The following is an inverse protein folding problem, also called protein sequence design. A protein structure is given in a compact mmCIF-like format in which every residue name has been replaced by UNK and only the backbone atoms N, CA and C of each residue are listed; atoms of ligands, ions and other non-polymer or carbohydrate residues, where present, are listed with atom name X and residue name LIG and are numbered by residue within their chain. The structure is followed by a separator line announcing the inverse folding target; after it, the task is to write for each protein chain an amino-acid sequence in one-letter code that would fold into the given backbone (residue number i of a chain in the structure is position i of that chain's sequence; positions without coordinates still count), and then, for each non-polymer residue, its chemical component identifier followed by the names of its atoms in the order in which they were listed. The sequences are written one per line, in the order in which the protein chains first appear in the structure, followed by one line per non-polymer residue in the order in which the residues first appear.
data_IF_533314589487
#
_entry.id   IF_533314589487
#
_cell.length_a   1.000
_cell.length_b   1.000
_cell.length_c   1.000
_cell.angle_alpha   90.00
_cell.angle_beta   90.00
_cell.angle_gamma   90.00
#
_symmetry.space_group_name_H-M   'P 1'
#
loop_
_entity.id
_entity.type
_entity.pdbx_description
1 polymer ?
#
# COMPACT_ATOMS: atom_id res chain seq x y z
N UNK A 1 5.45 40.44 3.29
CA UNK A 1 6.66 40.05 2.40
C UNK A 1 5.92 40.33 0.98
N UNK A 2 4.11 39.53 0.74
CA UNK A 2 4.10 39.61 -0.82
C UNK A 2 2.51 40.74 -0.79
N UNK A 3 2.36 41.93 -0.22
CA UNK A 3 1.06 42.72 0.43
C UNK A 3 1.43 43.87 -0.67
N UNK A 4 2.53 44.11 -1.37
CA UNK A 4 2.39 44.78 -2.51
C UNK A 4 2.75 43.94 -4.45
N UNK A 5 2.37 42.75 -4.35
CA UNK A 5 2.32 42.02 -5.44
C UNK A 5 1.41 41.59 -6.41
N UNK A 6 1.38 42.52 -7.57
CA UNK A 6 -0.66 42.47 -8.66
C UNK A 6 -0.35 40.51 -8.87
N UNK A 7 -0.76 39.98 -7.97
CA UNK A 7 -1.28 38.88 -8.67
C UNK A 7 -2.53 38.81 -9.23
N UNK A 8 -3.28 39.64 -9.52
CA UNK A 8 -4.30 39.61 -10.73
C UNK A 8 -3.54 39.88 -12.16
N UNK A 9 -2.38 40.95 -12.01
CA UNK A 9 -1.52 40.75 -13.01
C UNK A 9 -0.63 39.67 -13.47
N UNK A 10 -0.06 39.30 -12.26
CA UNK A 10 0.96 38.31 -12.71
C UNK A 10 0.21 37.06 -13.12
N UNK A 11 -1.09 36.85 -12.73
CA UNK A 11 -2.08 35.54 -13.40
C UNK A 11 -2.46 35.49 -14.53
N UNK A 12 -2.78 37.34 -15.21
CA UNK A 12 -3.23 37.39 -16.41
C UNK A 12 -1.96 37.17 -17.61
N UNK A 13 -0.60 37.49 -16.79
CA UNK A 13 0.23 37.70 -17.90
C UNK A 13 1.12 35.93 -17.98
N UNK A 14 0.93 35.35 -17.15
CA UNK A 14 1.72 33.76 -16.81
C UNK A 14 0.76 32.77 -17.14
N UNK A 15 0.60 32.41 -18.14
CA UNK A 15 -0.28 30.62 -18.34
C UNK A 15 0.20 29.75 -17.30
N UNK A 16 1.55 30.20 -17.06
CA UNK A 16 1.87 28.80 -16.43
C UNK A 16 1.27 28.39 -15.36
N UNK A 17 1.54 29.92 -14.20
CA UNK A 17 1.00 30.52 -12.72
C UNK A 17 -0.60 29.83 -12.91
N UNK A 18 -1.58 29.88 -13.80
CA UNK A 18 -2.58 29.29 -13.72
C UNK A 18 -2.49 28.29 -13.73
N UNK A 19 -1.31 26.95 -15.10
CA UNK A 19 -1.61 25.42 -14.96
C UNK A 19 -1.28 25.17 -13.62
N UNK A 20 0.05 26.09 -12.45
CA UNK A 20 0.28 25.52 -11.34
C UNK A 20 -1.05 25.88 -10.35
N UNK A 21 -1.62 27.03 -10.46
CA UNK A 21 -2.74 26.73 -9.62
C UNK A 21 -3.34 25.91 -9.58
N UNK A 22 -4.16 25.41 -10.33
CA UNK A 22 -5.00 24.03 -11.47
C UNK A 22 -4.23 22.91 -10.52
N UNK A 23 -3.14 22.66 -10.77
CA UNK A 23 -2.69 21.68 -9.93
C UNK A 23 -2.23 21.86 -8.44
N UNK A 24 -2.17 22.77 -7.95
CA UNK A 24 -2.52 23.00 -6.75
C UNK A 24 -3.98 22.83 -6.00
N UNK A 25 -5.07 22.87 -6.80
CA UNK A 25 -5.92 22.53 -6.25
C UNK A 25 -6.63 21.46 -6.79
N UNK A 26 -6.09 20.62 -7.40
CA UNK A 26 -6.30 19.31 -7.73
C UNK A 26 -5.78 18.30 -6.87
N UNK A 27 -4.32 18.69 -6.40
CA UNK A 27 -3.25 18.02 -5.37
C UNK A 27 -3.84 18.02 -4.21
N UNK A 28 -4.77 19.18 -3.59
CA UNK A 28 -5.00 19.41 -2.23
C UNK A 28 -6.22 18.18 -2.34
N UNK A 29 -7.05 18.77 -3.15
CA UNK A 29 -8.52 17.54 -3.31
C UNK A 29 -8.07 16.55 -3.17
N UNK A 30 -7.21 15.74 -4.05
CA UNK A 30 -6.91 14.16 -4.01
C UNK A 30 -6.43 14.06 -2.63
N UNK A 31 -5.48 14.75 -1.62
CA UNK A 31 -4.56 15.01 -0.82
C UNK A 31 -5.74 14.42 0.50
N UNK A 32 -6.66 15.92 0.67
CA UNK A 32 -7.81 15.93 1.64
C UNK A 32 -8.56 14.38 1.50
N UNK A 33 -9.15 13.76 0.06
CA UNK A 33 -9.96 12.67 0.14
C UNK A 33 -9.03 11.43 0.32
N UNK A 34 -8.08 11.28 0.25
CA UNK A 34 -7.19 9.96 0.24
C UNK A 34 -6.72 10.13 1.99
N UNK A 35 -6.60 11.65 2.57
CA UNK A 35 -6.59 11.07 4.17
C UNK A 35 -7.54 10.96 4.50
N UNK A 36 -8.39 11.11 3.97
CA UNK A 36 -9.94 10.76 4.97
C UNK A 36 -10.45 9.25 4.17
N UNK A 37 -9.96 8.89 3.27
CA UNK A 37 -10.22 7.37 2.94
C UNK A 37 -9.30 6.41 4.27
N UNK A 38 -7.73 7.11 4.23
CA UNK A 38 -6.78 5.87 5.10
C UNK A 38 -7.41 6.03 6.53
N UNK A 39 -7.40 7.35 7.23
CA UNK A 39 -8.44 7.42 8.44
C UNK A 39 -9.56 6.85 8.83
N UNK A 40 -10.50 6.62 7.68
CA UNK A 40 -11.57 5.51 7.77
C UNK A 40 -11.22 4.25 7.85
N UNK A 41 -10.25 3.58 7.44
CA UNK A 41 -9.39 2.54 7.24
C UNK A 41 -8.52 2.06 9.18
N UNK A 42 -8.11 2.93 9.86
CA UNK A 42 -7.44 2.46 10.83
C UNK A 42 -8.02 1.55 11.83
N UNK A 43 -8.79 0.94 11.92
CA UNK A 43 -9.41 0.04 12.57
C UNK A 43 -8.67 -0.86 13.25
N UNK A 44 -8.69 -1.15 14.42
CA UNK A 44 -7.95 -2.38 15.12
C UNK A 44 -7.85 -3.58 14.46
N UNK A 45 -6.84 -4.14 13.99
CA UNK A 45 -6.42 -5.86 13.21
C UNK A 45 -5.88 -6.39 14.38
N UNK A 46 -5.53 -5.70 15.23
CA UNK A 46 -5.16 -6.88 16.45
C UNK A 46 -5.67 -7.43 17.39
N UNK A 47 -6.95 -6.74 17.50
CA UNK A 47 -7.99 -7.01 18.68
C UNK A 47 -8.85 -7.94 17.70
N UNK A 48 -9.09 -7.34 16.71
CA UNK A 48 -10.48 -8.41 15.75
C UNK A 48 -9.46 -10.03 15.28
N UNK A 49 -7.76 -10.13 14.98
CA UNK A 49 -7.60 -11.31 14.90
C UNK A 49 -7.60 -11.99 16.27
N UNK A 50 -7.15 -11.57 17.57
CA UNK A 50 -7.16 -12.24 18.72
C UNK A 50 -8.74 -12.71 19.34
N UNK A 51 -9.53 -11.96 19.00
CA UNK A 51 -11.13 -12.58 18.97
C UNK A 51 -11.48 -13.76 17.67
N UNK A 52 -10.63 -13.47 16.60
CA UNK A 52 -10.89 -14.53 15.72
C UNK A 52 -10.26 -15.80 16.16
N UNK A 53 -8.85 -16.15 16.46
CA UNK A 53 -8.29 -16.95 17.11
C UNK A 53 -8.78 -17.77 17.75
N UNK A 54 -8.96 -16.93 18.77
CA UNK A 54 -10.12 -17.56 19.65
C UNK A 54 -11.38 -18.18 19.08
N UNK A 55 -11.76 -17.72 18.49
CA UNK A 55 -13.00 -18.36 17.48
C UNK A 55 -12.79 -19.76 17.04
N UNK A 56 -11.39 -19.61 16.47
CA UNK A 56 -10.62 -21.42 16.03
C UNK A 56 -10.25 -22.24 16.32
N UNK A 57 -10.10 -21.61 17.64
CA UNK A 57 -9.51 -22.63 18.61
C UNK A 57 -10.54 -23.43 19.41
N UNK A 58 -11.50 -22.50 19.16
CA UNK A 58 -13.16 -23.33 19.41
C UNK A 58 -13.64 -24.27 18.77
N UNK A 59 -13.12 -23.86 17.50
CA UNK A 59 -13.78 -24.59 16.26
C UNK A 59 -15.07 -23.65 15.32
N UNK A 60 -15.38 -22.77 16.09
CA UNK A 60 -16.30 -21.82 15.45
C UNK A 60 -15.99 -20.94 14.39
N UNK A 61 -15.78 -21.39 13.45
CA UNK A 61 -15.48 -20.56 12.19
C UNK A 61 -16.08 -19.71 11.13
N UNK A 62 -17.73 -19.49 11.48
CA UNK A 62 -18.49 -19.01 11.43
C UNK A 62 -18.31 -17.52 12.17
N UNK A 63 -17.87 -17.41 13.63
CA UNK A 63 -17.98 -16.39 14.24
C UNK A 63 -16.04 -15.95 13.72
N UNK A 64 -15.43 -16.33 13.75
CA UNK A 64 -14.06 -15.70 13.39
C UNK A 64 -14.09 -15.26 11.76
N UNK A 65 -15.26 -15.25 11.06
CA UNK A 65 -15.39 -15.06 9.60
C UNK A 65 -16.28 -13.79 10.16
N UNK A 66 -17.35 -13.52 10.69
CA UNK A 66 -17.78 -12.49 11.30
C UNK A 66 -17.14 -11.17 11.84
N UNK A 67 -16.38 -11.74 12.92
CA UNK A 67 -15.39 -10.68 13.30
C UNK A 67 -14.68 -9.50 12.09
N UNK A 68 -14.07 -10.34 10.85
CA UNK A 68 -13.52 -9.80 9.78
C UNK A 68 -14.44 -9.11 8.28
N UNK A 69 -15.86 -9.49 8.41
CA UNK A 69 -16.62 -8.78 7.69
C UNK A 69 -16.58 -7.29 8.20
N UNK A 70 -16.71 -6.81 8.94
CA UNK A 70 -17.12 -5.45 9.70
C UNK A 70 -15.59 -4.69 9.95
N UNK A 71 -14.68 -5.44 9.50
CA UNK A 71 -13.39 -4.70 9.47
C UNK A 71 -12.93 -3.69 8.56
N UNK A 72 -13.02 -2.70 7.99
CA UNK A 72 -12.53 -1.67 7.08
C UNK A 72 -11.22 -1.67 6.74
N UNK A 73 -9.87 -2.25 7.47
CA UNK A 73 -8.95 -3.24 7.48
C UNK A 73 -8.52 -4.05 6.28
N UNK A 74 -7.92 -3.53 5.24
CA UNK A 74 -7.46 -4.82 4.13
C UNK A 74 -7.53 -6.12 4.89
N UNK A 75 -7.03 -6.47 6.30
CA UNK A 75 -7.35 -7.40 6.58
C UNK A 75 -8.47 -8.35 6.68
N UNK A 76 -9.88 -7.52 7.02
CA UNK A 76 -11.49 -7.78 6.76
C UNK A 76 -11.46 -8.78 5.42
N UNK A 77 -11.31 -8.01 4.59
CA UNK A 77 -11.85 -8.86 3.15
C UNK A 77 -11.09 -9.61 3.02
N UNK A 78 -9.76 -9.84 3.01
CA UNK A 78 -8.32 -10.99 3.08
C UNK A 78 -8.95 -12.03 3.85
N UNK A 79 -9.09 -11.70 5.25
CA UNK A 79 -9.09 -13.04 5.84
C UNK A 79 -10.53 -13.51 5.53
N UNK A 80 -11.48 -13.01 5.93
CA UNK A 80 -13.14 -13.19 4.70
C UNK A 80 -13.04 -14.32 4.12
N UNK A 81 -12.19 -14.23 2.57
CA UNK A 81 -12.42 -14.98 1.54
C UNK A 81 -11.17 -16.15 1.82
N UNK A 82 -10.41 -15.75 2.11
CA UNK A 82 -9.57 -17.02 2.32
C UNK A 82 -9.99 -18.08 3.42
N UNK A 83 -10.32 -17.53 4.98
CA UNK A 83 -11.12 -18.46 5.48
C UNK A 83 -12.22 -18.96 4.73
N UNK A 84 -13.16 -18.35 3.60
CA UNK A 84 -13.98 -19.01 3.20
C UNK A 84 -13.39 -20.46 2.40
N UNK A 85 -12.30 -20.24 1.44
CA UNK A 85 -11.66 -20.93 0.68
C UNK A 85 -11.27 -22.68 1.52
N UNK A 86 -10.80 -21.65 2.44
CA UNK A 86 -10.00 -22.82 3.78
C UNK A 86 -11.16 -23.62 4.26
N UNK A 87 -12.17 -23.53 3.91
CA UNK A 87 -13.28 -24.60 4.21
C UNK A 87 -13.68 -25.35 3.14
N UNK A 88 -13.55 -25.29 2.30
CA UNK A 88 -13.76 -25.60 0.74
C UNK A 88 -12.18 -26.32 0.17
N UNK A 89 -11.43 -26.14 0.65
CA UNK A 89 -10.04 -26.73 -0.35
C UNK A 89 -8.90 -25.84 0.46
N UNK A 90 -8.49 -26.42 1.38
CA UNK A 90 -7.19 -25.55 2.72
C UNK A 90 -6.28 -25.40 1.40
N UNK A 91 -5.30 -26.40 0.52
CA UNK A 91 -4.73 -26.34 -0.38
C UNK A 91 -4.26 -25.05 -1.01
N UNK A 92 -5.69 -24.84 -1.53
CA UNK A 92 -6.11 -23.09 -2.27
C UNK A 92 -6.21 -22.21 -1.04
N UNK A 93 -6.14 -21.74 -0.05
CA UNK A 93 -6.19 -21.14 0.46
C UNK A 93 -5.04 -19.81 0.91
N UNK A 94 -3.88 -20.30 0.26
CA UNK A 94 -2.90 -19.07 0.02
C UNK A 94 -2.99 -18.53 -1.23
N UNK A 95 -3.07 -19.42 -2.30
CA UNK A 95 -3.74 -18.51 -3.49
C UNK A 95 -4.86 -17.47 -3.75
N UNK A 96 -5.85 -18.23 -2.90
CA UNK A 96 -6.55 -17.08 -2.73
C UNK A 96 -6.36 -15.89 -1.73
N UNK A 97 -5.59 -15.98 -0.54
CA UNK A 97 -4.70 -14.50 0.33
C UNK A 97 -4.04 -13.93 -0.85
N UNK A 98 -3.18 -14.56 -1.76
CA UNK A 98 -2.78 -13.93 -2.44
C UNK A 98 -3.64 -12.97 -3.51
N UNK A 99 -4.10 -13.59 -4.57
CA UNK A 99 -4.98 -12.61 -4.79
C UNK A 99 -5.92 -11.50 -4.50
N UNK A 100 -6.69 -11.56 -2.94
CA UNK A 100 -6.96 -10.82 -2.45
C UNK A 100 -6.03 -9.52 -1.51
N UNK A 101 -4.79 -9.94 -1.33
CA UNK A 101 -4.06 -8.92 -1.19
C UNK A 101 -3.53 -8.01 -2.58
N UNK A 102 -3.81 -8.87 -3.91
CA UNK A 102 -3.30 -7.50 -4.82
C UNK A 102 -4.62 -6.98 -4.99
N UNK A 103 -5.34 -7.63 -5.11
CA UNK A 103 -6.72 -6.52 -5.45
C UNK A 103 -6.76 -5.47 -4.37
N UNK A 104 -6.90 -5.97 -3.05
CA UNK A 104 -6.70 -4.35 -1.82
C UNK A 104 -5.40 -3.71 -2.35
N UNK A 105 -4.32 -3.98 -2.63
CA UNK A 105 -3.39 -3.39 -3.41
C UNK A 105 -4.16 -2.13 -4.29
N UNK A 106 -4.79 -2.95 -5.03
CA UNK A 106 -4.81 -2.46 -6.27
C UNK A 106 -5.93 -1.01 -5.70
N UNK A 107 -6.70 -1.07 -5.11
CA UNK A 107 -7.92 -0.81 -4.34
C UNK A 107 -7.27 0.41 -3.79
N UNK A 108 -6.10 0.41 -2.54
CA UNK A 108 -5.86 1.68 -2.14
C UNK A 108 -4.50 2.02 -2.81
N UNK A 109 -3.73 1.43 -4.06
CA UNK A 109 -2.70 2.72 -4.37
C UNK A 109 -3.42 3.71 -5.21
N UNK A 110 -4.80 3.44 -5.81
CA UNK A 110 -5.98 4.34 -6.64
C UNK A 110 -5.76 5.40 -5.87
N UNK A 111 -5.65 6.46 -7.15
CA UNK A 111 -5.23 8.10 -6.67
C UNK A 111 -4.11 7.96 -6.23
N UNK A 112 -3.55 7.75 -5.23
CA UNK A 112 -2.65 7.55 -4.46
C UNK A 112 -1.17 8.27 -5.56
N UNK A 113 -0.98 7.16 -6.05
CA UNK A 113 0.07 7.34 -7.72
C UNK A 113 -0.55 9.13 -8.54
N UNK A 114 -1.48 9.69 -8.25
CA UNK A 114 -1.36 10.65 -8.48
C UNK A 114 -0.66 11.83 -7.46
N UNK A 115 -0.64 11.96 -6.72
CA UNK A 115 0.36 12.75 -5.60
C UNK A 115 1.28 12.49 -6.19
N UNK A 116 2.08 11.29 -6.55
CA UNK A 116 3.29 10.56 -7.04
C UNK A 116 3.82 11.76 -8.20
N UNK A 117 2.76 11.60 -8.97
CA UNK A 117 2.96 12.60 -10.61
C UNK A 117 2.69 14.03 -10.22
N UNK A 118 2.01 14.51 -9.60
CA UNK A 118 2.27 15.80 -9.14
C UNK A 118 3.51 16.77 -8.08
N UNK A 119 3.79 15.62 -7.50
CA UNK A 119 5.44 16.02 -6.99
C UNK A 119 6.19 16.03 -7.65
N UNK A 120 5.85 15.17 -9.00
CA UNK A 120 7.27 14.84 -9.70
C UNK A 120 7.36 16.53 -11.07
N UNK A 121 5.59 16.42 -11.48
CA UNK A 121 5.61 17.40 -12.71
C UNK A 121 5.64 18.97 -12.23
N UNK A 122 5.49 18.88 -10.86
CA UNK A 122 4.83 20.71 -10.57
C UNK A 122 6.24 21.36 -10.16
N UNK A 123 7.58 21.25 -9.84
CA UNK A 123 8.80 21.64 -10.02
C UNK A 123 8.73 21.74 -11.15
N UNK A 124 8.75 20.73 -12.74
CA UNK A 124 9.03 20.83 -13.77
C UNK A 124 8.07 22.09 -14.69
N UNK A 125 7.11 22.26 -14.29
CA UNK A 125 6.31 23.05 -14.58
C UNK A 125 6.77 24.68 -13.95
N UNK A 126 7.27 24.73 -13.05
CA UNK A 126 8.07 26.30 -12.13
C UNK A 126 9.09 26.47 -12.80
N UNK A 127 9.91 25.18 -13.44
CA UNK A 127 11.17 25.72 -14.10
C UNK A 127 10.66 26.21 -15.54
N UNK A 128 9.61 25.73 -16.24
CA UNK A 128 9.56 25.96 -17.27
C UNK A 128 8.89 27.30 -17.49
N UNK A 129 8.32 27.85 -16.04
CA UNK A 129 7.97 29.03 -16.13
C UNK A 129 9.39 30.38 -15.76
N UNK A 130 10.10 29.87 -15.65
CA UNK A 130 11.76 30.51 -15.51
C UNK A 130 11.97 30.94 -16.95
N UNK A 131 12.36 29.78 -17.46
CA UNK A 131 12.28 29.55 -19.06
C UNK A 131 11.56 30.72 -19.73
N UNK A 132 10.09 30.80 -19.63
CA UNK A 132 9.45 31.72 -20.30
C UNK A 132 9.65 33.20 -19.50
N UNK A 133 9.68 33.21 -18.57
CA UNK A 133 9.74 34.57 -17.63
C UNK A 133 11.56 35.49 -18.12
N UNK A 134 11.89 34.41 -18.73
CA UNK A 134 13.10 35.39 -18.84
C UNK A 134 12.91 35.48 -20.16
N UNK A 135 13.05 34.72 -21.15
CA UNK A 135 12.29 34.59 -22.34
C UNK A 135 11.78 35.63 -22.92
N UNK A 136 11.05 36.28 -22.08
CA UNK A 136 10.14 37.24 -21.98
C UNK A 136 10.59 38.89 -21.61
N UNK A 137 11.22 38.51 -20.88
CA UNK A 137 12.08 39.69 -20.04
C UNK A 137 13.35 40.22 -21.72
N UNK A 138 14.01 39.13 -22.26
CA UNK A 138 14.79 39.47 -23.40
C UNK A 138 14.00 39.47 -24.51
N UNK A 139 12.99 39.43 -24.77
CA UNK A 139 12.32 39.91 -25.34
C UNK A 139 11.50 41.71 -25.38
N UNK A 140 11.39 41.65 -24.10
CA UNK A 140 10.77 43.58 -23.76
C UNK A 140 12.23 44.42 -24.45
N UNK A 141 13.73 44.01 -23.75
CA UNK A 141 14.73 44.26 -24.44
C UNK A 141 15.15 44.75 -25.45
N UNK A 142 14.94 43.80 -26.30
CA UNK A 142 14.88 44.02 -28.05
C UNK A 142 13.72 44.90 -28.90
N UNK A 143 13.05 44.69 -27.85
CA UNK A 143 11.46 45.74 -28.69
C UNK A 143 11.80 47.10 -27.77
N UNK A 144 13.17 47.43 -26.50
CA UNK A 144 12.70 49.00 -25.96
C UNK A 144 14.14 49.42 -26.59
N UNK A 145 15.27 48.49 -27.40
CA UNK A 145 15.75 48.57 -28.03
C UNK A 145 17.18 49.50 -26.60
N UNK A 146 16.62 48.90 -25.35
CA UNK A 146 17.64 49.34 -24.37
C UNK A 146 17.91 48.35 -23.34
N UNK A 147 19.14 48.16 -22.78
CA UNK A 147 19.51 46.62 -21.54
C UNK A 147 19.02 47.68 -20.26
N UNK A 148 18.42 48.67 -20.05
CA UNK A 148 18.08 49.04 -18.61
C UNK A 148 17.70 47.80 -17.73
N UNK A 149 18.05 48.23 -16.43
CA UNK A 149 17.23 46.44 -15.40
C UNK A 149 15.96 46.64 -15.33
N UNK A 150 15.52 47.66 -15.34
CA UNK A 150 13.81 48.12 -15.14
C UNK A 150 12.97 47.55 -15.99
N UNK A 151 13.75 47.30 -17.22
CA UNK A 151 12.75 46.70 -18.41
C UNK A 151 12.48 45.31 -18.36
N UNK A 152 13.79 44.30 -17.31
CA UNK A 152 13.81 42.71 -17.68
C UNK A 152 13.25 42.50 -16.12
N UNK A 153 13.37 43.68 -14.99
CA UNK A 153 13.05 43.22 -13.90
C UNK A 153 11.60 42.25 -13.76
N UNK A 154 10.80 43.23 -14.66
CA UNK A 154 9.22 42.48 -14.16
C UNK A 154 9.38 40.92 -14.34
N UNK A 155 9.93 40.34 -15.27
CA UNK A 155 10.25 39.03 -16.54
C UNK A 155 10.49 38.22 -15.74
N UNK A 156 11.99 38.51 -14.86
CA UNK A 156 12.76 37.71 -13.81
C UNK A 156 12.32 37.36 -12.31
N UNK A 157 11.23 38.58 -11.78
CA UNK A 157 10.67 38.26 -11.23
C UNK A 157 9.69 37.91 -11.30
N UNK A 158 8.85 37.23 -12.14
CA UNK A 158 7.95 36.37 -12.96
C UNK A 158 8.25 34.80 -12.78
N UNK A 159 9.43 34.85 -13.20
CA UNK A 159 10.04 33.58 -13.26
C UNK A 159 10.23 33.02 -11.84
N UNK A 160 11.48 33.28 -10.96
CA UNK A 160 11.07 33.04 -10.23
C UNK A 160 10.44 33.14 -9.21
N UNK A 161 9.34 33.48 -9.25
CA UNK A 161 8.04 33.46 -8.47
C UNK A 161 7.54 32.16 -8.51
N UNK A 162 7.31 31.84 -10.21
CA UNK A 162 6.73 30.47 -10.84
C UNK A 162 7.11 29.06 -10.11
N UNK A 163 8.65 29.24 -10.40
CA UNK A 163 9.38 28.11 -9.51
C UNK A 163 9.26 27.69 -8.22
N UNK A 164 9.18 28.96 -7.31
CA UNK A 164 8.84 29.13 -6.05
C UNK A 164 7.38 28.20 -5.70
N UNK A 165 6.61 28.89 -6.34
CA UNK A 165 4.94 28.16 -6.49
C UNK A 165 5.25 26.45 -6.96
N UNK A 166 5.91 26.10 -8.22
CA UNK A 166 5.90 24.88 -8.11
C UNK A 166 6.74 23.93 -7.07
N UNK A 167 7.61 24.42 -6.23
CA UNK A 167 7.95 23.67 -5.41
C UNK A 167 7.32 23.65 -3.71
N UNK A 168 6.54 24.85 -3.38
CA UNK A 168 5.80 25.04 -2.53
C UNK A 168 4.03 23.70 -2.68
N UNK A 169 4.29 23.71 -4.18
CA UNK A 169 2.97 22.09 -4.50
C UNK A 169 4.07 20.62 -4.24
N UNK A 170 5.22 20.84 -4.93
CA UNK A 170 6.00 19.62 -4.69
C UNK A 170 6.40 19.24 -3.56
N UNK A 171 6.98 19.81 -2.63
CA UNK A 171 7.30 19.04 -1.33
C UNK A 171 6.23 18.29 -0.67
N UNK A 172 4.76 19.19 -0.22
CA UNK A 172 4.14 18.07 0.65
C UNK A 172 3.23 17.01 -0.48
N UNK A 173 3.11 17.38 -1.51
CA UNK A 173 2.98 16.23 -2.48
C UNK A 173 3.48 15.18 -2.29
N UNK A 174 5.28 14.96 -2.19
CA UNK A 174 6.01 14.25 -1.82
C UNK A 174 5.94 14.02 -0.90
N UNK A 175 6.06 14.42 0.49
CA UNK A 175 6.01 14.26 1.83
C UNK A 175 4.69 12.91 2.09
N UNK A 176 3.79 14.15 1.46
CA UNK A 176 1.61 12.66 1.37
C UNK A 176 1.94 11.50 0.28
N UNK A 177 2.48 11.54 -0.49
CA UNK A 177 2.89 10.62 -1.44
C UNK A 177 3.69 9.50 -0.47
N UNK A 178 4.86 9.62 0.09
CA UNK A 178 5.35 8.66 0.91
C UNK A 178 4.80 8.28 2.17
N UNK A 179 4.33 8.99 2.78
CA UNK A 179 3.39 8.65 4.10
C UNK A 179 2.67 7.94 3.66
N UNK A 180 1.81 8.09 3.03
CA UNK A 180 0.51 6.63 2.22
C UNK A 180 1.01 5.73 1.74
N UNK A 181 2.09 5.59 0.86
CA UNK A 181 2.65 4.42 0.55
C UNK A 181 3.22 3.59 1.75
N UNK A 182 3.86 4.52 2.51
CA UNK A 182 4.42 3.43 3.90
C UNK A 182 3.19 2.92 4.61
N UNK A 183 2.07 3.68 4.86
CA UNK A 183 0.63 2.78 5.23
C UNK A 183 0.54 2.52 4.74
N UNK A 184 -0.10 2.35 3.17
CA UNK A 184 -0.75 1.26 2.42
C UNK A 184 0.26 -0.08 2.88
N UNK A 185 1.75 0.08 2.32
CA UNK A 185 2.68 -1.19 3.02
C UNK A 185 2.28 -1.78 3.91
N UNK A 186 2.61 -1.20 5.17
CA UNK A 186 2.17 -1.86 6.67
C UNK A 186 0.83 -2.31 6.56
N UNK A 187 -0.28 -1.51 5.66
CA UNK A 187 -1.56 -2.65 6.36
C UNK A 187 -1.30 -3.77 5.25
N UNK A 188 -0.72 -3.57 4.46
CA UNK A 188 -0.83 -4.74 3.60
C UNK A 188 -0.32 -6.17 4.51
N UNK A 189 0.70 -5.80 4.82
CA UNK A 189 2.07 -6.92 5.90
C UNK A 189 1.58 -7.09 6.56
N UNK A 190 0.46 -6.37 7.62
CA UNK A 190 -0.35 -6.81 8.42
C UNK A 190 -1.37 -7.51 7.97
N UNK A 191 -2.10 -7.47 6.85
CA UNK A 191 -3.20 -8.50 6.62
C UNK A 191 -3.00 -9.68 5.99
N UNK A 192 -1.43 -9.90 5.07
CA UNK A 192 -0.98 -11.07 5.01
C UNK A 192 -0.31 -11.97 5.69
N UNK A 193 0.15 -11.17 7.16
CA UNK A 193 0.84 -11.88 8.22
C UNK A 193 -0.63 -12.58 8.91
N UNK A 194 -1.20 -11.84 9.48
CA UNK A 194 -2.31 -12.04 10.36
C UNK A 194 -2.91 -13.34 9.52
N UNK A 195 -3.61 -13.34 7.69
CA UNK A 195 -4.25 -14.23 8.03
C UNK A 195 -3.65 -15.74 7.16
N UNK A 196 -1.90 -15.36 7.10
CA UNK A 196 -1.10 -16.92 7.22
C UNK A 196 -1.49 -17.33 8.36
N UNK A 197 -0.93 -16.51 9.82
CA UNK A 197 -1.27 -17.36 10.97
C UNK A 197 -2.65 -17.73 11.09
N UNK A 198 -3.54 -17.19 10.75
CA UNK A 198 -5.22 -17.84 10.57
C UNK A 198 -5.58 -18.90 10.03
N UNK A 199 -4.34 -19.07 8.78
CA UNK A 199 -4.64 -20.81 8.02
C UNK A 199 -3.93 -21.77 8.80
N UNK A 200 -2.73 -21.27 9.58
CA UNK A 200 -1.94 -21.59 10.06
C UNK A 200 -3.08 -22.31 11.55
N UNK A 201 -3.23 -21.55 11.98
CA UNK A 201 -4.96 -22.25 13.43
C UNK A 201 -5.98 -22.54 12.73
N UNK A 202 -5.88 -22.24 11.99
CA UNK A 202 -7.33 -23.17 10.98
C UNK A 202 -6.87 -24.98 10.59
N UNK A 203 -5.62 -24.61 9.94
CA UNK A 203 -5.61 -26.49 9.86
C UNK A 203 -4.91 -27.24 10.83
N UNK A 204 -3.87 -26.46 11.91
CA UNK A 204 -4.34 -27.09 13.41
C UNK A 204 -5.46 -27.58 14.12
N UNK A 205 -6.38 -26.48 13.85
CA UNK A 205 -7.80 -27.03 14.44
C UNK A 205 -8.53 -28.03 13.80
N UNK A 206 -8.42 -28.30 12.15
CA UNK A 206 -8.85 -29.72 11.78
C UNK A 206 -7.94 -30.59 11.62
N UNK A 207 -6.65 -30.71 12.30
CA UNK A 207 -5.79 -31.33 12.37
C UNK A 207 -5.62 -32.25 13.49
N UNK A 208 -5.68 -31.60 14.77
CA UNK A 208 -6.05 -32.64 16.11
C UNK A 208 -7.14 -32.28 16.52
N UNK A 209 -7.75 -32.83 15.83
CA UNK A 209 -9.06 -33.25 16.69
C UNK A 209 -9.74 -34.48 16.68
N UNK A 210 -8.71 -35.44 15.93
CA UNK A 210 -9.41 -36.62 16.16
C UNK A 210 -8.28 -37.43 17.42
N UNK A 211 -9.45 -37.95 18.19
CA UNK A 211 -8.65 -38.92 19.41
C UNK A 211 -7.86 -40.00 18.83
N UNK A 212 -6.16 -39.71 19.57
CA UNK A 212 -5.65 -41.11 19.05
C UNK A 212 -6.17 -42.29 19.66
N UNK A 213 -6.31 -43.31 18.65
CA UNK A 213 -6.86 -44.57 19.36
C UNK A 213 -5.34 -45.01 20.62
N UNK A 214 -5.60 -44.91 21.78
CA UNK A 214 -4.66 -45.57 22.67
C UNK A 214 -4.45 -46.91 22.62
N UNK A 215 -3.35 -47.40 21.99
CA UNK A 215 -3.56 -49.05 22.10
C UNK A 215 -3.80 -49.46 23.40
N UNK A 216 -4.39 -50.83 23.54
CA UNK A 216 -5.05 -51.01 24.92
C UNK A 216 -3.86 -51.92 24.65
N UNK A 217 -3.06 -51.15 26.31
CA UNK A 217 -1.80 -52.03 26.96
C UNK A 217 -2.74 -53.39 27.31
N UNK A 218 -1.76 -54.05 26.94
CA UNK A 218 -1.99 -55.63 27.91
C UNK A 218 -1.82 -56.40 26.60
N UNK A 219 -0.94 -57.41 25.87
CA UNK A 219 -0.43 -58.57 26.35
C UNK A 219 1.23 -58.83 25.92
N UNK A 220 1.67 -59.69 26.51
CA UNK A 220 3.48 -60.04 26.64
C UNK A 220 3.59 -60.91 25.56
N UNK A 221 4.28 -60.36 24.74
CA UNK A 221 5.34 -60.94 23.57
C UNK A 221 5.88 -61.96 23.75
N UNK A 222 5.66 -63.30 23.89
CA UNK A 222 6.81 -64.62 23.39
C UNK A 222 7.67 -64.38 22.79
N UNK A 223 9.00 -64.77 22.83
CA UNK A 223 10.07 -64.61 22.16
C UNK A 223 9.95 -66.26 21.69
N UNK A 224 10.99 -66.74 20.77
CA UNK A 224 11.16 -66.48 19.56
C UNK A 224 11.34 -67.51 18.21
N UNK A 225 11.65 -67.38 16.85
CA UNK A 225 12.16 -68.22 15.79
C UNK A 225 12.91 -67.33 15.56
N UNK A 226 14.53 -67.76 15.17
CA UNK A 226 15.41 -66.98 14.47
C UNK A 226 15.91 -68.23 13.63
N UNK A 227 15.57 -68.06 12.58
CA UNK A 227 15.22 -69.61 11.65
C UNK A 227 15.89 -68.74 10.35
N UNK A 228 14.74 -67.59 9.91
CA UNK A 228 14.90 -67.28 8.15
C UNK A 228 16.27 -66.57 7.73
N UNK A 229 17.14 -66.33 8.60
CA UNK A 229 18.57 -65.31 7.63
C UNK A 229 19.51 -66.02 7.64
N UNK A 230 19.64 -67.22 7.66
CA UNK A 230 20.83 -67.98 7.32
C UNK A 230 20.94 -68.67 5.82
N UNK A 231 19.76 -68.30 5.37
CA UNK A 231 19.86 -68.99 3.83
C UNK A 231 20.16 -67.74 2.86
N UNK A 232 19.89 -67.33 2.68
CA UNK A 232 20.05 -65.47 2.01
C UNK A 232 21.36 -65.47 1.56
N UNK A 233 22.53 -65.89 2.49
CA UNK A 233 23.76 -65.45 2.20
C UNK A 233 24.55 -66.44 1.50
N UNK A 234 24.51 -67.87 1.51
CA UNK A 234 24.99 -68.73 1.01
C UNK A 234 24.74 -68.80 -0.55
N UNK A 235 23.71 -68.46 -1.39
CA UNK A 235 23.47 -68.04 -2.24
C UNK A 235 23.96 -67.10 -3.27
N UNK A 236 24.66 -66.13 -2.98
CA UNK A 236 24.87 -65.10 -3.00
C UNK A 236 26.74 -65.19 -3.87
N UNK A 237 27.35 -66.38 -2.94
CA UNK A 237 28.84 -66.40 -2.86
C UNK A 237 29.10 -68.05 -3.85
N UNK A 238 28.45 -68.58 -4.64
CA UNK A 238 28.80 -69.91 -5.84
C UNK A 238 28.35 -69.02 -6.83
#
# INVERSE_FOLDING_TARGET
MFVGFDWGGALAQSPILIVLVVCSIVTLGFAIERMGYYRKRGGNPDATMRKAMNAIEGGRFDEAINHFQDLAHPLGPVATHTLHGFRRAPGEAEEIMHVMLAQQKLLLERNTGLLGTMAAITPLIGLLGTVWGIMRAFQAMGVAGSSAPTIVAGGIAEALITTAAGLVIAVPSVMLYNHLNRRLATMLQVAENHTRLLCVAAREAVGLSAPVPVPAAGAPAGRPARRAVRETVAAVQA
#
